data_IF_997919074989
#
_entry.id   IF_997919074989
#
_cell.length_a   1.000
_cell.length_b   1.000
_cell.length_c   1.000
_cell.angle_alpha   90.00
_cell.angle_beta   90.00
_cell.angle_gamma   90.00
#
_symmetry.space_group_name_H-M   'P 1'
#
loop_
_entity.id
_entity.type
_entity.pdbx_description
1 polymer ?
#
# COMPACT_ATOMS: atom_id res chain seq x y z
N UNK A 1 1.30 0.24 26.19
CA UNK A 1 2.34 -0.72 25.58
C UNK A 1 3.15 -0.08 23.76
N UNK A 2 4.16 -0.06 23.50
CA UNK A 2 5.05 0.27 22.98
C UNK A 2 6.26 -0.71 22.26
N UNK A 3 7.33 -0.03 21.97
CA UNK A 3 8.90 -0.76 21.92
C UNK A 3 9.03 -1.99 22.82
N UNK A 4 8.17 -2.03 24.31
CA UNK A 4 8.69 -2.95 25.30
C UNK A 4 8.38 -4.60 24.40
N UNK A 5 7.74 -4.55 24.05
CA UNK A 5 6.69 -5.64 22.96
C UNK A 5 7.87 -6.82 22.08
N UNK A 6 9.35 -5.44 21.53
CA UNK A 6 9.93 -5.84 21.16
C UNK A 6 11.00 -7.07 21.57
N UNK A 7 11.03 -7.37 22.76
CA UNK A 7 11.68 -8.65 23.63
C UNK A 7 11.14 -10.01 23.14
N UNK A 8 9.66 -10.11 22.39
CA UNK A 8 9.04 -10.91 21.95
C UNK A 8 9.82 -11.79 20.85
N UNK A 9 11.00 -11.26 20.10
CA UNK A 9 11.51 -11.38 18.99
C UNK A 9 12.67 -12.39 19.62
N UNK A 10 12.86 -11.84 20.77
CA UNK A 10 14.42 -12.59 21.30
C UNK A 10 15.05 -11.76 22.07
N UNK A 11 15.99 -12.40 22.72
CA UNK A 11 17.01 -11.18 23.93
C UNK A 11 17.98 -10.49 22.97
N UNK A 12 18.39 -10.99 22.04
CA UNK A 12 19.38 -10.06 21.27
C UNK A 12 18.89 -9.11 20.29
N UNK A 13 17.61 -8.80 20.45
CA UNK A 13 16.95 -7.52 19.47
C UNK A 13 17.51 -6.55 19.88
N UNK A 14 17.80 -5.63 19.19
CA UNK A 14 18.35 -4.29 19.19
C UNK A 14 17.84 -3.24 18.38
N UNK A 15 16.93 -2.15 18.97
CA UNK A 15 16.80 -1.50 17.96
C UNK A 15 17.86 0.05 17.65
N UNK A 16 17.89 -0.10 16.49
CA UNK A 16 19.04 0.68 16.17
C UNK A 16 18.60 2.09 15.45
N UNK A 17 18.06 2.50 14.51
CA UNK A 17 18.01 4.06 13.94
C UNK A 17 16.76 4.44 13.64
N UNK A 18 16.14 5.02 13.81
CA UNK A 18 14.78 6.03 13.29
C UNK A 18 14.84 5.77 12.01
N UNK A 19 13.97 5.36 10.84
CA UNK A 19 13.71 5.47 9.69
C UNK A 19 13.03 6.33 9.39
N UNK A 20 13.16 7.40 8.47
CA UNK A 20 12.19 8.20 8.11
C UNK A 20 11.51 7.61 6.95
N UNK A 21 10.52 8.60 7.29
CA UNK A 21 9.02 7.89 6.11
C UNK A 21 7.49 7.53 6.85
N UNK A 22 6.87 7.31 7.87
CA UNK A 22 6.03 7.18 8.71
C UNK A 22 5.42 7.91 8.69
N UNK A 23 4.49 8.86 8.80
CA UNK A 23 3.41 9.53 9.76
C UNK A 23 2.60 8.81 10.25
N UNK A 24 2.16 7.86 10.11
CA UNK A 24 1.15 6.58 10.79
C UNK A 24 2.15 5.89 11.76
N UNK A 25 2.98 5.71 11.56
CA UNK A 25 3.45 4.43 12.40
C UNK A 25 5.07 5.13 12.79
N UNK A 26 5.21 4.33 13.73
CA UNK A 26 7.24 4.82 14.44
C UNK A 26 7.86 3.37 13.61
N UNK A 27 8.87 3.72 13.04
CA UNK A 27 9.49 2.84 11.81
C UNK A 27 10.98 3.16 12.79
N UNK A 28 11.86 1.98 12.84
CA UNK A 28 12.91 1.71 12.97
C UNK A 28 14.03 0.36 12.15
N UNK A 29 14.78 0.68 12.24
CA UNK A 29 15.91 -0.34 12.14
C UNK A 29 16.09 -0.86 12.91
N UNK A 30 16.24 -2.63 12.98
CA UNK A 30 16.01 -3.71 13.72
C UNK A 30 17.53 -4.06 13.65
N UNK A 31 18.16 -5.40 14.66
CA UNK A 31 18.84 -6.20 14.61
C UNK A 31 18.35 -7.27 15.00
N UNK A 32 17.79 -8.42 14.97
CA UNK A 32 17.20 -9.95 14.87
C UNK A 32 18.13 -10.78 14.59
N UNK A 33 18.77 -11.69 15.81
CA UNK A 33 19.42 -12.89 15.36
C UNK A 33 20.87 -12.56 14.52
N UNK A 34 21.32 -11.41 14.26
CA UNK A 34 22.84 -10.61 13.59
C UNK A 34 22.26 -9.86 12.29
N UNK A 35 20.97 -10.44 11.78
CA UNK A 35 20.39 -9.60 10.55
C UNK A 35 19.65 -8.57 10.65
N UNK A 36 19.80 -7.34 9.47
CA UNK A 36 18.89 -6.29 9.77
C UNK A 36 17.27 -6.54 9.60
N UNK A 37 16.91 -6.26 9.71
CA UNK A 37 14.99 -5.73 10.20
C UNK A 37 14.60 -4.72 10.48
N UNK A 38 13.18 -4.33 10.17
CA UNK A 38 12.48 -3.40 10.42
C UNK A 38 11.06 -3.61 10.98
N UNK A 39 11.37 -2.78 12.43
CA UNK A 39 10.55 -2.62 13.48
C UNK A 39 9.33 -1.75 13.38
N UNK A 40 7.87 -2.07 12.90
CA UNK A 40 6.45 -0.75 12.90
C UNK A 40 5.96 -0.65 13.54
N UNK A 41 5.82 -0.13 14.38
CA UNK A 41 4.68 0.29 16.04
C UNK A 41 3.81 1.54 14.60
N UNK A 42 2.47 0.72 15.22
CA UNK A 42 1.59 1.74 14.78
C UNK A 42 0.07 1.27 15.43
N UNK A 43 -1.38 1.98 15.35
CA UNK A 43 -2.38 2.05 16.03
C UNK A 43 -3.45 0.78 15.17
N UNK A 44 -2.60 -0.10 14.23
CA UNK A 44 -3.53 -0.75 13.66
C UNK A 44 -4.43 -1.89 14.38
N UNK A 45 -5.80 -2.40 14.15
CA UNK A 45 -6.13 -3.62 14.14
C UNK A 45 -5.09 -4.88 14.03
N UNK A 46 -5.83 -5.80 15.04
CA UNK A 46 -4.85 -6.97 14.71
C UNK A 46 -4.84 -7.99 13.39
N UNK A 47 -6.72 -7.69 13.38
CA UNK A 47 -7.60 -8.34 11.85
C UNK A 47 -6.39 -7.40 10.79
N UNK A 48 -6.33 -6.25 10.67
CA UNK A 48 -5.72 -5.25 9.61
C UNK A 48 -4.12 -6.29 9.61
N UNK A 49 -3.41 -5.89 10.55
CA UNK A 49 -2.05 -6.63 10.56
C UNK A 49 -2.34 -8.03 10.23
N UNK A 50 -2.97 -9.14 10.95
CA UNK A 50 -2.94 -10.25 9.75
C UNK A 50 -3.74 -10.51 8.57
N UNK A 51 -4.20 -10.09 8.10
CA UNK A 51 -4.47 -9.32 6.74
C UNK A 51 -2.88 -9.25 5.62
N UNK A 52 -2.61 -8.35 6.24
CA UNK A 52 -1.04 -8.20 5.97
C UNK A 52 -0.29 -9.12 5.90
N UNK A 53 0.09 -9.47 6.70
CA UNK A 53 1.07 -10.66 6.93
C UNK A 53 0.28 -11.89 5.99
N UNK A 54 -0.47 -12.30 5.58
CA UNK A 54 -1.24 -13.25 5.18
C UNK A 54 -0.71 -12.61 3.63
N UNK A 55 -1.41 -11.88 3.41
CA UNK A 55 -1.08 -10.91 1.80
C UNK A 55 1.10 -11.28 1.86
N UNK A 56 1.26 -10.59 2.41
CA UNK A 56 2.94 -10.49 1.91
C UNK A 56 3.27 -12.40 2.49
N UNK A 57 3.40 -13.02 3.06
CA UNK A 57 3.81 -13.98 3.25
C UNK A 57 2.95 -15.64 1.86
N UNK A 58 2.20 -14.93 1.09
CA UNK A 58 1.81 -15.25 0.00
C UNK A 58 2.57 -14.46 -1.12
N UNK A 59 3.02 -13.34 -1.12
CA UNK A 59 3.49 -13.44 -1.93
C UNK A 59 4.87 -13.90 -2.60
N UNK A 60 5.44 -13.71 -1.01
CA UNK A 60 7.21 -14.26 -0.94
C UNK A 60 7.21 -15.58 -1.41
N UNK A 61 5.93 -16.59 -0.87
CA UNK A 61 6.27 -18.11 -1.06
C UNK A 61 5.74 -18.16 -2.86
N UNK A 62 5.23 -17.33 -3.41
CA UNK A 62 5.05 -16.94 -4.95
C UNK A 62 6.36 -16.36 -5.90
N UNK A 63 7.39 -15.84 -4.73
CA UNK A 63 8.35 -15.88 -5.72
C UNK A 63 8.60 -14.03 -5.67
N UNK A 64 7.74 -13.27 -5.16
CA UNK A 64 7.75 -11.36 -4.97
C UNK A 64 8.77 -11.42 -3.62
N UNK A 65 9.51 -10.49 -4.08
CA UNK A 65 10.44 -9.83 -2.81
C UNK A 65 9.72 -8.56 -2.12
N UNK A 66 9.44 -9.25 -0.65
CA UNK A 66 8.50 -8.16 -0.24
C UNK A 66 8.96 -9.15 1.21
N UNK A 67 9.07 -7.15 2.07
CA UNK A 67 8.65 -7.29 3.33
C UNK A 67 8.30 -8.21 4.09
N UNK A 68 8.30 -9.55 4.29
CA UNK A 68 8.14 -10.56 5.05
C UNK A 68 7.73 -10.57 6.82
N UNK A 69 6.71 -10.51 7.11
CA UNK A 69 7.04 -10.47 9.09
C UNK A 69 7.50 -11.63 9.46
N UNK A 70 8.56 -11.23 10.50
CA UNK A 70 9.97 -12.09 11.17
C UNK A 70 8.44 -12.51 12.30
N UNK A 71 8.59 -13.78 12.57
CA UNK A 71 7.87 -14.64 13.83
C UNK A 71 8.79 -14.05 15.03
N UNK A 72 7.62 -13.56 15.97
CA UNK A 72 8.08 -13.68 17.22
C UNK A 72 8.57 -15.17 18.23
N UNK A 73 9.10 -15.20 19.05
CA UNK A 73 9.99 -16.56 19.19
C UNK A 73 8.38 -17.89 19.87
N UNK A 74 7.37 -17.27 19.96
CA UNK A 74 6.26 -18.37 20.12
C UNK A 74 5.35 -18.19 18.96
N UNK A 75 5.92 -17.58 17.67
CA UNK A 75 5.40 -17.73 15.84
C UNK A 75 4.48 -16.63 15.94
N UNK A 76 4.16 -15.24 16.62
CA UNK A 76 2.92 -14.45 16.37
C UNK A 76 3.49 -13.69 15.36
N UNK A 77 2.93 -13.26 14.38
CA UNK A 77 3.60 -11.98 13.61
C UNK A 77 3.64 -10.93 13.92
N UNK A 78 2.90 -10.19 14.97
CA UNK A 78 2.58 -9.11 15.71
C UNK A 78 2.38 -8.58 16.82
N UNK A 79 2.76 -8.24 17.81
CA UNK A 79 2.30 -8.05 19.23
C UNK A 79 2.39 -6.29 19.49
N UNK A 80 0.52 -6.09 20.48
CA UNK A 80 0.68 -4.60 20.69
C UNK A 80 0.62 -3.48 19.44
N UNK A 81 0.65 -4.42 17.83
CA UNK A 81 0.60 -3.09 17.27
C UNK A 81 2.08 -2.86 16.32
N UNK A 82 2.97 -3.85 17.46
CA UNK A 82 4.41 -3.66 16.42
C UNK A 82 4.54 -5.01 15.65
N UNK A 83 4.89 -5.17 14.04
CA UNK A 83 5.49 -5.52 13.45
C UNK A 83 7.22 -5.98 12.79
N UNK A 84 7.31 -6.73 13.20
CA UNK A 84 8.96 -7.03 12.68
C UNK A 84 9.40 -7.46 11.59
N UNK A 85 9.70 -6.64 10.10
CA UNK A 85 10.03 -7.34 8.91
C UNK A 85 10.70 -7.61 8.76
N UNK A 86 11.19 -8.74 7.48
CA UNK A 86 12.82 -8.35 6.71
C UNK A 86 12.90 -7.23 6.26
N UNK A 87 13.98 -7.03 6.21
CA UNK A 87 14.66 -5.60 5.78
C UNK A 87 15.14 -5.92 4.12
N UNK A 88 14.57 -4.48 3.44
CA UNK A 88 14.93 -5.07 2.02
C UNK A 88 15.56 -3.92 1.65
N UNK A 89 17.09 -4.44 0.68
CA UNK A 89 18.53 -3.55 0.51
C UNK A 89 17.50 -2.90 -0.77
N UNK A 90 18.50 -2.15 -1.17
CA UNK A 90 18.46 -0.92 -2.34
C UNK A 90 18.05 0.23 -2.59
N UNK A 91 18.21 1.10 -3.23
CA UNK A 91 17.79 2.21 -3.59
C UNK A 91 16.33 2.16 -4.46
N UNK A 92 15.43 3.81 -4.58
CA UNK A 92 14.54 3.93 -4.90
C UNK A 92 14.66 3.77 -6.76
N UNK A 93 13.71 3.60 -7.56
CA UNK A 93 13.41 3.91 -8.79
C UNK A 93 14.09 5.15 -9.32
N UNK A 94 14.77 5.22 -10.57
CA UNK A 94 15.64 6.40 -10.89
C UNK A 94 15.17 6.60 -12.32
N UNK A 95 15.02 5.64 -13.48
CA UNK A 95 15.50 5.48 -14.58
C UNK A 95 13.55 5.09 -14.89
N UNK A 96 13.46 5.52 -16.39
CA UNK A 96 11.78 4.76 -17.19
C UNK A 96 12.11 3.17 -17.05
N UNK A 97 13.47 2.79 -17.47
CA UNK A 97 13.71 1.29 -17.61
C UNK A 97 13.31 0.61 -15.78
N UNK A 98 13.44 1.29 -14.93
CA UNK A 98 13.20 0.94 -13.72
C UNK A 98 11.38 1.06 -13.32
N UNK A 99 10.96 1.81 -13.51
CA UNK A 99 9.60 1.84 -13.46
C UNK A 99 8.85 1.10 -13.99
N UNK A 100 9.49 0.16 -15.47
CA UNK A 100 8.88 -0.74 -16.22
C UNK A 100 9.14 -1.94 -15.50
N UNK A 101 10.02 -2.11 -14.31
CA UNK A 101 10.36 -2.90 -13.52
C UNK A 101 9.41 -3.40 -12.55
N UNK A 102 9.01 -2.45 -12.15
CA UNK A 102 8.15 -1.84 -10.79
C UNK A 102 6.76 -1.76 -11.66
N UNK A 103 6.44 -1.74 -12.60
CA UNK A 103 5.40 -2.01 -13.41
C UNK A 103 5.16 -3.72 -13.69
N UNK A 104 5.99 -4.39 -14.02
CA UNK A 104 6.21 -5.43 -14.07
C UNK A 104 6.17 -6.31 -12.60
N UNK A 105 6.35 -5.92 -11.27
CA UNK A 105 6.01 -6.18 -9.85
C UNK A 105 5.01 -6.40 -10.14
N UNK A 106 4.08 -5.02 -9.74
CA UNK A 106 2.70 -4.56 -9.97
C UNK A 106 1.64 -5.59 -10.43
N UNK A 107 1.95 -6.22 -11.50
CA UNK A 107 1.56 -7.13 -12.73
C UNK A 107 1.15 -8.29 -11.96
N UNK A 108 2.32 -8.64 -11.80
CA UNK A 108 2.59 -10.23 -10.60
C UNK A 108 2.07 -10.16 -9.36
N UNK A 109 2.02 -8.94 -8.84
CA UNK A 109 1.17 -9.20 -7.56
C UNK A 109 -0.23 -9.08 -7.87
N UNK A 110 -0.48 -8.14 -8.68
CA UNK A 110 -2.55 -8.23 -9.72
C UNK A 110 -3.15 -9.85 -9.74
N UNK A 111 -1.75 -10.53 -10.50
CA UNK A 111 -1.89 -12.08 -10.76
C UNK A 111 -2.10 -12.69 -9.75
N UNK A 112 -1.12 -12.66 -8.63
CA UNK A 112 -1.25 -14.09 -7.79
C UNK A 112 -2.51 -13.30 -6.58
N UNK A 113 -3.08 -12.53 -6.96
CA UNK A 113 -3.81 -11.66 -5.68
C UNK A 113 -5.54 -11.73 -6.19
N UNK A 114 -6.19 -12.18 -7.65
CA UNK A 114 -7.40 -11.97 -7.83
C UNK A 114 -7.46 -13.02 -6.79
N UNK A 115 -9.17 -11.87 -6.50
CA UNK A 115 -10.15 -12.90 -5.57
C UNK A 115 -9.62 -12.72 -4.22
N UNK A 116 -8.72 -12.09 -4.11
CA UNK A 116 -8.00 -12.10 -2.50
C UNK A 116 -8.82 -11.61 -1.43
N UNK A 117 -9.42 -11.45 -0.80
CA UNK A 117 -10.10 -11.22 0.43
C UNK A 117 -9.83 -9.44 1.14
N UNK A 118 -11.12 -8.69 0.66
CA UNK A 118 -10.74 -7.42 1.74
C UNK A 118 -10.51 -7.21 2.70
N UNK A 119 -9.45 -6.12 2.38
CA UNK A 119 -9.11 -6.09 3.58
C UNK A 119 -10.09 -5.10 4.93
N UNK A 120 -10.06 -5.74 6.34
CA UNK A 120 -11.13 -5.57 7.09
C UNK A 120 -10.83 -4.14 7.15
N UNK A 121 -12.78 -3.59 7.59
CA UNK A 121 -12.90 -2.20 7.13
C UNK A 121 -12.48 -1.48 6.16
N UNK A 122 -11.80 -1.77 4.89
CA UNK A 122 -11.67 -1.19 3.54
C UNK A 122 -12.71 -1.59 2.56
N UNK A 123 -13.15 -0.91 1.86
CA UNK A 123 -13.67 -0.63 0.81
C UNK A 123 -12.69 -0.73 -0.94
N UNK A 124 -13.17 -0.81 -1.80
CA UNK A 124 -13.12 -0.57 -3.16
C UNK A 124 -13.30 0.84 -3.38
N UNK A 125 -12.78 1.01 -4.69
CA UNK A 125 -12.95 2.53 -5.25
C UNK A 125 -14.76 2.51 -5.81
N UNK A 126 -15.20 1.07 -6.54
CA UNK A 126 -16.33 0.60 -6.87
C UNK A 126 -16.93 0.21 -5.89
N UNK A 127 -17.00 -0.25 -4.82
CA UNK A 127 -18.27 -0.22 -3.08
C UNK A 127 -18.52 1.39 -2.93
N UNK A 128 -17.32 2.38 -3.26
CA UNK A 128 -17.42 3.66 -2.80
C UNK A 128 -18.45 4.35 -3.86
N UNK A 129 -19.27 3.86 -4.92
CA UNK A 129 -20.31 3.99 -5.76
C UNK A 129 -21.51 4.05 -4.93
N UNK A 130 -21.49 3.14 -4.65
CA UNK A 130 -22.98 2.45 -3.23
C UNK A 130 -23.20 2.95 -1.57
N UNK A 131 -21.60 3.31 -1.50
CA UNK A 131 -20.86 3.27 0.09
C UNK A 131 -21.05 4.64 0.65
N UNK A 132 -20.65 5.06 1.80
CA UNK A 132 -20.35 6.60 1.98
C UNK A 132 -18.86 6.83 2.91
N UNK A 133 -18.84 5.36 3.70
CA UNK A 133 -17.56 4.92 4.26
C UNK A 133 -16.72 3.74 4.03
N UNK A 134 -15.31 4.38 4.24
CA UNK A 134 -14.74 2.82 4.15
C UNK A 134 -13.51 3.53 4.73
N UNK A 135 -12.75 2.62 5.57
CA UNK A 135 -11.55 2.85 6.70
C UNK A 135 -11.70 4.14 6.71
N UNK A 136 -10.37 4.83 5.92
CA UNK A 136 -9.89 6.35 5.76
C UNK A 136 -11.03 7.01 5.31
N UNK A 137 -12.06 7.00 4.83
CA UNK A 137 -12.83 7.70 3.20
C UNK A 137 -14.25 7.52 4.15
N UNK A 138 -14.55 9.12 4.83
CA UNK A 138 -15.67 9.86 4.60
C UNK A 138 -16.34 10.49 3.85
N UNK A 139 -16.93 10.05 2.60
CA UNK A 139 -17.53 11.13 1.36
C UNK A 139 -18.94 11.90 1.85
N UNK A 140 -19.22 11.65 3.65
CA UNK A 140 -20.21 12.59 3.93
C UNK A 140 -19.46 14.16 4.79
N UNK A 141 -18.19 14.03 4.53
CA UNK A 141 -17.08 15.01 5.01
C UNK A 141 -16.99 15.92 3.88
N UNK A 142 -17.25 15.13 2.38
CA UNK A 142 -16.83 16.04 1.37
C UNK A 142 -18.21 17.09 0.74
N UNK A 143 -17.90 17.79 0.36
CA UNK A 143 -18.91 18.47 -0.87
C UNK A 143 -19.04 17.72 -1.79
N UNK A 144 -20.89 17.50 -1.99
CA UNK A 144 -21.83 16.84 -2.79
C UNK A 144 -21.30 16.65 -4.16
N UNK A 145 -21.02 17.87 -4.77
CA UNK A 145 -19.99 18.24 -6.05
C UNK A 145 -19.13 17.11 -6.17
N UNK A 146 -18.19 17.42 -5.35
CA UNK A 146 -16.61 16.57 -4.96
C UNK A 146 -16.95 15.05 -5.23
N UNK A 147 -17.82 14.54 -4.11
CA UNK A 147 -18.68 13.29 -4.20
C UNK A 147 -19.28 12.83 -5.38
N UNK A 148 -20.09 13.38 -6.14
CA UNK A 148 -20.51 13.37 -7.44
C UNK A 148 -19.23 12.84 -8.49
N UNK A 149 -18.38 13.71 -8.65
CA UNK A 149 -17.33 13.87 -9.40
C UNK A 149 -16.15 12.49 -8.98
N UNK A 150 -16.17 12.16 -7.43
CA UNK A 150 -15.07 11.08 -7.69
C UNK A 150 -15.75 9.58 -7.84
N UNK A 151 -17.14 9.62 -7.79
CA UNK A 151 -17.86 8.10 -8.31
C UNK A 151 -18.13 8.47 -9.65
N UNK A 152 -18.55 9.44 -10.35
CA UNK A 152 -18.13 9.31 -11.80
C UNK A 152 -16.53 8.62 -12.67
N UNK A 153 -15.63 9.21 -12.05
CA UNK A 153 -14.20 8.52 -12.36
C UNK A 153 -14.56 7.20 -11.74
N UNK A 154 -15.02 6.58 -10.62
CA UNK A 154 -14.73 5.12 -10.19
C UNK A 154 -15.65 4.50 -10.96
N UNK A 155 -17.26 5.01 -11.36
CA UNK A 155 -17.71 4.67 -12.21
C UNK A 155 -17.18 3.86 -13.56
N UNK A 156 -16.35 4.09 -13.89
CA UNK A 156 -15.31 3.94 -15.30
C UNK A 156 -15.04 2.33 -15.01
N UNK A 157 -14.42 2.54 -13.79
CA UNK A 157 -13.50 1.00 -13.31
C UNK A 157 -14.86 -0.03 -12.85
N UNK A 158 -15.91 0.05 -12.99
CA UNK A 158 -17.33 -0.91 -12.93
C UNK A 158 -17.25 -2.12 -13.26
N UNK A 159 -17.09 -3.28 -13.08
CA UNK A 159 -17.44 -4.56 -13.92
C UNK A 159 -15.76 -5.02 -13.99
N UNK A 160 -14.62 -4.59 -13.57
CA UNK A 160 -13.61 -5.18 -14.07
C UNK A 160 -13.36 -5.62 -12.24
N UNK A 161 -11.94 -6.76 -12.99
CA UNK A 161 -11.34 -7.66 -11.92
C UNK A 161 -11.10 -6.97 -10.95
N UNK A 162 -11.03 -7.36 -9.49
CA UNK A 162 -10.40 -6.61 -8.32
C UNK A 162 -8.75 -8.17 -8.22
N UNK A 163 -7.90 -7.22 -7.20
CA UNK A 163 -7.34 -7.87 -6.73
C UNK A 163 -6.46 -7.46 -5.32
N UNK A 164 -5.39 -7.97 -4.60
CA UNK A 164 -4.69 -6.76 -3.57
C UNK A 164 -3.82 -5.65 -4.43
N UNK A 165 -3.85 -4.73 -4.33
CA UNK A 165 -3.50 -3.49 -4.92
C UNK A 165 -2.44 -2.85 -3.43
N UNK A 166 -1.47 -2.74 -4.33
CA UNK A 166 -0.23 -1.90 -3.10
C UNK A 166 -0.62 -0.54 -2.63
N UNK A 167 -1.28 0.27 -3.62
CA UNK A 167 -2.24 1.47 -2.98
C UNK A 167 -1.38 2.81 -3.16
N UNK A 168 0.56 2.65 -3.19
CA UNK A 168 0.92 3.59 -3.05
C UNK A 168 2.28 3.28 -3.97
N UNK A 169 2.26 2.89 -4.88
CA UNK A 169 3.71 2.20 -5.36
C UNK A 169 4.11 3.44 -6.25
N UNK A 170 3.91 4.41 -6.95
CA UNK A 170 4.12 5.57 -7.63
C UNK A 170 5.13 6.43 -6.42
N UNK A 171 4.85 6.58 -5.34
CA UNK A 171 6.03 7.08 -4.56
C UNK A 171 7.53 6.05 -4.42
N UNK A 172 8.52 6.79 -5.11
CA UNK A 172 9.68 6.14 -5.39
C UNK A 172 10.14 5.26 -3.96
N UNK A 173 9.64 6.00 -2.76
CA UNK A 173 10.45 5.64 -1.63
C UNK A 173 9.41 4.44 -0.81
N UNK A 174 8.68 3.99 -1.61
CA UNK A 174 8.20 2.72 -1.34
C UNK A 174 8.41 1.63 -2.28
N UNK A 175 9.28 1.86 -3.17
CA UNK A 175 10.35 0.82 -3.76
C UNK A 175 11.67 0.85 -3.60
N UNK A 176 12.38 -0.80 -3.57
CA UNK A 176 13.26 -0.72 -3.01
C UNK A 176 14.29 -1.60 -4.51
N UNK A 177 15.41 -1.62 -5.16
CA UNK A 177 15.78 -2.22 -5.84
C UNK A 177 17.09 -2.17 -6.39
N UNK A 178 17.45 -3.14 -6.82
CA UNK A 178 19.03 -3.90 -7.06
C UNK A 178 18.83 -4.09 -8.45
N UNK A 179 19.61 -4.60 -8.88
CA UNK A 179 19.89 -5.82 -10.28
C UNK A 179 19.00 -6.73 -10.41
N UNK A 180 19.16 -7.20 -9.54
CA UNK A 180 18.20 -8.78 -9.41
C UNK A 180 16.63 -8.27 -8.96
N UNK A 181 16.07 -7.43 -8.37
CA UNK A 181 14.83 -7.78 -7.77
C UNK A 181 14.41 -6.44 -7.67
N UNK A 182 12.78 -6.51 -7.68
CA UNK A 182 11.96 -5.39 -6.75
C UNK A 182 11.41 -6.03 -6.00
N UNK A 183 11.52 -4.58 -4.34
CA UNK A 183 10.71 -5.00 -3.56
C UNK A 183 10.14 -3.85 -3.08
N UNK A 184 8.40 -4.33 -3.19
CA UNK A 184 7.52 -3.68 -2.90
C UNK A 184 7.40 -3.08 -1.17
N UNK A 185 7.52 -2.08 -0.60
CA UNK A 185 7.62 -1.63 1.15
C UNK A 185 6.53 -0.56 1.02
N UNK A 186 6.36 -0.69 2.33
CA UNK A 186 4.69 0.32 2.77
C UNK A 186 3.55 0.21 2.31
N UNK A 187 3.57 -1.15 2.59
CA UNK A 187 1.55 -1.88 2.63
C UNK A 187 0.51 -1.03 3.41
N UNK A 188 0.86 0.04 3.65
CA UNK A 188 -0.19 0.98 4.55
C UNK A 188 -1.19 0.84 3.97
N UNK A 189 -1.67 1.18 2.59
CA UNK A 189 -2.52 1.48 1.97
C UNK A 189 -2.96 0.19 0.72
N UNK A 190 -2.52 -0.85 0.95
CA UNK A 190 -2.96 -1.88 0.19
C UNK A 190 -4.18 -1.97 0.65
N UNK A 191 -4.74 -2.69 -0.43
CA UNK A 191 -6.81 -3.06 -0.06
C UNK A 191 -6.68 -3.92 -1.42
N UNK A 192 -8.24 -4.50 -1.04
CA UNK A 192 -8.44 -4.91 -2.63
C UNK A 192 -9.21 -4.59 -3.69
N UNK A 193 -8.75 -4.33 -4.78
CA UNK A 193 -9.03 -2.65 -5.55
C UNK A 193 -8.93 -3.04 -6.96
N UNK A 194 -9.32 -2.33 -8.13
CA UNK A 194 -8.79 -2.64 -9.41
C UNK A 194 -7.56 -2.45 -9.91
N UNK A 195 -6.77 -3.71 -10.23
CA UNK A 195 -5.41 -3.11 -10.57
C UNK A 195 -4.62 -1.99 -11.25
N UNK A 196 -5.33 -1.70 -12.41
CA UNK A 196 -5.04 -0.32 -13.00
C UNK A 196 -4.79 0.80 -12.17
N UNK A 197 -5.12 1.16 -10.31
CA UNK A 197 -4.62 2.12 -9.64
C UNK A 197 -3.53 2.29 -9.55
N UNK A 198 -2.75 1.04 -9.37
CA UNK A 198 -1.37 0.61 -9.33
C UNK A 198 -0.54 1.15 -10.44
N UNK A 199 -0.58 1.20 -11.60
CA UNK A 199 -0.07 1.08 -13.32
C UNK A 199 -0.21 2.76 -13.12
N UNK A 200 -0.78 3.53 -12.48
CA UNK A 200 -0.45 5.08 -12.81
C UNK A 200 0.29 5.18 -11.69
N UNK A 201 2.14 5.21 -13.14
CA UNK A 201 3.27 5.49 -12.55
C UNK A 201 3.84 6.76 -13.10
N UNK A 202 4.65 7.32 -12.34
CA UNK A 202 5.63 8.68 -13.18
C UNK A 202 5.94 9.07 -14.32
N UNK A 203 6.23 7.59 -14.84
CA UNK A 203 6.65 7.48 -16.30
C UNK A 203 5.68 6.69 -17.20
N UNK A 204 5.23 7.61 -18.05
CA UNK A 204 4.51 7.12 -19.05
C UNK A 204 4.68 5.82 -19.51
N UNK A 205 4.10 5.31 -20.39
CA UNK A 205 4.11 4.18 -20.61
C UNK A 205 4.80 2.86 -19.50
N UNK A 206 5.21 3.19 -18.41
CA UNK A 206 5.66 1.95 -17.59
C UNK A 206 4.57 1.50 -17.36
N UNK A 207 3.57 1.83 -16.83
CA UNK A 207 2.32 1.17 -15.96
C UNK A 207 1.18 0.74 -17.92
N UNK A 208 0.01 1.91 -17.94
CA UNK A 208 -0.95 2.02 -18.62
C UNK A 208 -0.69 3.04 -19.04
N UNK A 209 -1.54 3.05 -21.12
CA UNK A 209 -1.30 4.27 -21.66
C UNK A 209 -2.62 4.60 -22.33
N UNK A 210 -2.58 5.47 -23.16
CA UNK A 210 -3.78 6.26 -23.33
C UNK A 210 -5.22 6.27 -23.07
N UNK A 211 -6.26 5.90 -23.08
CA UNK A 211 -7.18 6.22 -22.47
C UNK A 211 -7.51 5.11 -21.35
N UNK A 212 -6.62 3.86 -21.11
CA UNK A 212 -6.54 3.09 -19.82
C UNK A 212 -6.02 4.10 -18.74
N UNK A 213 -4.75 4.81 -18.98
CA UNK A 213 -4.27 5.73 -17.71
C UNK A 213 -5.00 6.84 -17.77
N UNK A 214 -5.96 7.41 -18.77
CA UNK A 214 -6.20 8.43 -18.04
C UNK A 214 -7.50 8.37 -17.15
N UNK A 215 -7.95 7.20 -17.44
CA UNK A 215 -9.38 6.48 -16.45
C UNK A 215 -8.96 6.11 -15.13
N UNK A 216 -7.35 5.47 -15.33
CA UNK A 216 -6.93 4.86 -14.07
C UNK A 216 -6.40 6.37 -13.41
N UNK A 217 -5.77 7.15 -13.99
CA UNK A 217 -5.53 8.36 -13.02
C UNK A 217 -6.54 9.27 -12.45
N UNK A 218 -7.57 9.51 -13.65
CA UNK A 218 -8.83 10.10 -12.81
C UNK A 218 -9.33 9.44 -11.39
N UNK A 219 -9.46 7.99 -11.48
CA UNK A 219 -9.67 7.19 -10.31
C UNK A 219 -8.68 7.74 -8.86
N UNK A 220 -7.40 7.35 -9.41
CA UNK A 220 -6.35 7.54 -8.63
C UNK A 220 -6.74 8.62 -7.64
N UNK A 221 -6.71 10.19 -8.37
CA UNK A 221 -6.76 11.03 -8.06
C UNK A 221 -8.11 11.27 -6.95
N UNK A 222 -9.07 10.89 -7.61
CA UNK A 222 -10.42 10.78 -6.59
C UNK A 222 -10.14 9.81 -5.46
N UNK A 223 -9.84 9.14 -5.97
CA UNK A 223 -8.79 8.12 -4.60
C UNK A 223 -8.37 8.24 -3.44
N UNK A 224 -6.98 9.32 -3.72
CA UNK A 224 -6.62 10.09 -2.72
C UNK A 224 -7.17 11.54 -2.12
N UNK A 225 -8.07 12.23 -2.62
CA UNK A 225 -9.11 12.95 -2.73
C UNK A 225 -10.00 12.59 -1.75
N UNK A 226 -10.57 11.72 -1.77
CA UNK A 226 -11.60 11.22 -0.37
C UNK A 226 -10.89 10.63 0.66
N UNK A 227 -9.32 9.81 0.28
CA UNK A 227 -8.66 9.15 1.56
C UNK A 227 -8.10 10.32 2.43
N UNK A 228 -7.39 11.48 1.67
CA UNK A 228 -7.47 12.46 2.61
C UNK A 228 -7.58 14.07 2.57
N UNK A 229 -9.44 13.42 2.21
CA UNK A 229 -10.54 15.02 2.72
C UNK A 229 -10.13 15.75 4.11
N UNK A 230 -9.83 17.35 3.98
CA UNK A 230 -9.89 17.89 5.52
C UNK A 230 -8.46 18.55 4.78
N UNK A 231 -7.41 18.38 3.99
CA UNK A 231 -6.31 18.76 3.88
C UNK A 231 -6.14 19.52 2.06
N UNK A 232 -5.00 20.50 2.15
CA UNK A 232 -4.55 21.03 1.39
C UNK A 232 -4.58 20.13 -0.06
N UNK A 233 -3.87 19.19 0.19
CA UNK A 233 -3.64 18.17 -1.26
C UNK A 233 -5.08 17.58 -1.44
N UNK A 234 -5.60 16.82 -0.72
CA UNK A 234 -7.30 16.93 -1.15
C UNK A 234 -7.71 17.28 -1.98
N UNK A 235 -7.93 18.48 -1.72
CA UNK A 235 -8.01 19.39 -2.48
C UNK A 235 -7.67 20.06 -4.04
N UNK A 236 -6.27 19.72 -4.42
CA UNK A 236 -5.79 19.23 -5.28
C UNK A 236 -5.76 18.56 -6.05
N UNK A 237 -5.88 17.55 -5.67
CA UNK A 237 -6.36 16.29 -6.11
C UNK A 237 -7.66 15.70 -6.79
N UNK A 238 -8.68 16.75 -5.56
CA UNK A 238 -9.90 16.56 -6.28
C UNK A 238 -10.44 17.99 -7.89
N UNK A 239 -9.26 18.38 -7.44
CA UNK A 239 -9.34 19.25 -8.72
C UNK A 239 -8.62 19.07 -10.19
N UNK A 240 -8.21 17.88 -10.24
CA UNK A 240 -7.73 17.18 -11.08
C UNK A 240 -8.73 16.43 -11.55
N UNK A 241 -9.56 15.55 -10.80
CA UNK A 241 -11.04 14.75 -11.26
C UNK A 241 -11.85 15.66 -12.24
N UNK A 242 -11.76 15.23 -13.17
CA UNK A 242 -12.76 16.03 -14.43
C UNK A 242 -14.51 16.13 -13.27
N UNK A 243 -14.59 17.26 -13.87
CA UNK A 243 -16.22 17.57 -13.96
C UNK A 243 -17.07 16.74 -14.52
N UNK A 244 -18.29 16.41 -14.41
CA UNK A 244 -19.50 15.65 -14.79
C UNK A 244 -20.12 16.05 -15.36
#
# INVERSE_FOLDING_TARGET
MGWEALGQWGEDVVRLEPLAGGVANDVWSLRVQGELAVGRLGTRSDADLAWEAALLQHLDRNGMTVPVPIPTTDGRLFVDGLVVMRYMEGGPPETEADWRRVANALRQLHRLTQGWPQRPGWRSSTDLLHAQTGTRINLSAMPSEGVARCRAAWARLAGRETCAVHGNPDNPGNVRMTANHVALIDWDESHVDVPDLDLVLPHNGAGLEGEAYDIAAQASAAWEAAVCWDDEYSIKRLAEVRAV
#
